data_IF_319458185726
#
_entry.id   IF_319458185726
#
_cell.length_a   1.000
_cell.length_b   1.000
_cell.length_c   1.000
_cell.angle_alpha   90.00
_cell.angle_beta   90.00
_cell.angle_gamma   90.00
#
_symmetry.space_group_name_H-M   'P 1'
#
loop_
_entity.id
_entity.type
_entity.pdbx_description
1 polymer ?
#
# COMPACT_ATOMS: atom_id res chain seq x y z
N UNK A 1 5.49 -19.52 -15.55
CA UNK A 1 5.61 -17.97 -15.28
C UNK A 1 4.64 -17.41 -15.80
N UNK A 2 3.40 -16.75 -14.83
CA UNK A 2 2.10 -16.14 -15.42
C UNK A 2 2.34 -14.71 -16.06
N UNK A 3 1.99 -14.53 -17.63
CA UNK A 3 1.97 -13.17 -17.88
C UNK A 3 1.96 -12.24 -16.95
N UNK A 4 2.69 -10.58 -17.33
CA UNK A 4 2.27 -9.87 -15.96
C UNK A 4 1.41 -8.74 -17.08
N UNK A 5 0.33 -8.80 -16.32
CA UNK A 5 -0.98 -7.83 -17.19
C UNK A 5 -0.43 -6.53 -16.81
N UNK A 6 0.17 -5.46 -17.61
CA UNK A 6 0.15 -4.05 -17.39
C UNK A 6 -0.67 -3.15 -17.97
N UNK A 7 -1.37 -2.33 -16.86
CA UNK A 7 -2.04 -1.40 -17.42
C UNK A 7 -1.15 0.27 -17.08
N UNK A 8 -1.04 1.00 -18.83
CA UNK A 8 -0.16 2.20 -18.48
C UNK A 8 -0.88 3.34 -17.92
N UNK A 9 -1.92 2.96 -17.98
CA UNK A 9 -3.29 4.02 -17.57
C UNK A 9 -4.49 3.73 -17.48
N UNK A 10 -5.08 4.65 -16.45
CA UNK A 10 -6.48 4.35 -16.11
C UNK A 10 -7.31 3.65 -16.80
N UNK A 11 -7.59 4.37 -17.83
CA UNK A 11 -8.65 3.99 -18.82
C UNK A 11 -8.67 2.25 -19.06
N UNK A 12 -7.43 1.67 -19.52
CA UNK A 12 -6.79 0.32 -19.59
C UNK A 12 -7.82 -0.64 -18.25
N UNK A 13 -7.30 0.09 -16.91
CA UNK A 13 -7.95 -0.66 -15.90
C UNK A 13 -9.62 -0.75 -16.16
N UNK A 14 -9.71 0.70 -15.87
CA UNK A 14 -11.30 0.83 -15.75
C UNK A 14 -12.28 -0.37 -17.17
N UNK A 15 -11.72 0.09 -17.76
CA UNK A 15 -12.10 -0.92 -19.17
C UNK A 15 -12.34 -2.16 -18.99
N UNK A 16 -10.91 -3.06 -18.34
CA UNK A 16 -10.53 -4.39 -17.93
C UNK A 16 -11.67 -4.48 -16.67
N UNK A 17 -12.29 -3.54 -15.82
CA UNK A 17 -13.45 -3.59 -15.07
C UNK A 17 -14.18 -3.36 -15.41
N UNK A 18 -14.91 -3.49 -16.06
CA UNK A 18 -16.27 -2.56 -16.92
C UNK A 18 -16.66 -1.42 -16.11
N UNK A 19 -15.87 -0.76 -16.00
CA UNK A 19 -16.07 0.63 -15.34
C UNK A 19 -15.46 1.87 -16.51
N UNK A 20 -17.36 3.11 -16.59
CA UNK A 20 -16.68 4.10 -17.03
C UNK A 20 -15.36 4.98 -16.36
N UNK A 21 -14.76 5.35 -17.56
CA UNK A 21 -13.80 6.45 -17.44
C UNK A 21 -14.27 7.86 -17.00
N UNK A 22 -14.43 8.12 -16.54
CA UNK A 22 -15.07 9.65 -15.97
C UNK A 22 -13.88 10.62 -16.38
N UNK A 23 -12.54 10.30 -15.83
CA UNK A 23 -11.66 11.63 -15.90
C UNK A 23 -10.18 10.30 -16.14
N UNK A 24 -9.10 10.87 -17.10
CA UNK A 24 -8.65 10.13 -17.87
C UNK A 24 -6.85 9.71 -16.79
N UNK A 25 -6.76 10.90 -15.39
CA UNK A 25 -5.86 10.82 -14.48
C UNK A 25 -6.49 10.46 -13.04
N UNK A 26 -7.83 10.09 -13.00
CA UNK A 26 -8.05 9.45 -11.84
C UNK A 26 -9.64 8.91 -11.61
N UNK A 27 -9.19 7.85 -10.75
CA UNK A 27 -10.75 6.78 -10.60
C UNK A 27 -11.01 6.53 -9.33
N UNK A 28 -12.42 6.33 -8.95
CA UNK A 28 -13.01 6.22 -8.02
C UNK A 28 -13.95 4.37 -8.47
N UNK A 29 -13.15 3.72 -7.95
CA UNK A 29 -14.08 2.15 -8.53
C UNK A 29 -14.26 1.81 -7.02
N UNK A 30 -15.73 1.10 -7.15
CA UNK A 30 -16.94 0.27 -6.57
C UNK A 30 -16.87 -1.21 -7.25
N UNK A 31 -16.13 -2.14 -6.25
CA UNK A 31 -16.09 -3.36 -6.65
C UNK A 31 -17.26 -4.27 -6.71
N UNK A 32 -18.63 -3.73 -5.89
CA UNK A 32 -19.60 -3.97 -5.83
C UNK A 32 -20.03 -4.07 -7.57
N UNK A 33 -20.03 -3.37 -8.18
CA UNK A 33 -20.13 -3.00 -9.68
C UNK A 33 -19.39 -3.10 -10.50
N UNK A 34 -18.19 -3.54 -10.59
CA UNK A 34 -17.15 -3.73 -11.34
C UNK A 34 -17.57 -5.23 -11.57
N UNK A 35 -17.11 -5.55 -12.77
CA UNK A 35 -16.80 -6.75 -13.58
C UNK A 35 -15.72 -7.57 -12.43
N UNK A 36 -16.01 -9.19 -12.62
CA UNK A 36 -15.73 -10.15 -11.68
C UNK A 36 -14.31 -10.01 -12.38
N UNK A 37 -13.05 -10.49 -11.56
CA UNK A 37 -11.61 -10.72 -12.20
C UNK A 37 -12.20 -12.21 -12.56
N UNK A 38 -11.49 -12.96 -13.70
CA UNK A 38 -12.15 -14.16 -13.57
C UNK A 38 -10.76 -15.04 -12.76
N UNK A 39 -11.24 -16.72 -12.54
CA UNK A 39 -10.47 -17.21 -11.49
C UNK A 39 -8.93 -17.54 -12.01
N UNK A 40 -8.16 -17.35 -11.65
CA UNK A 40 -6.59 -17.44 -11.94
C UNK A 40 -5.69 -16.77 -11.31
N UNK A 41 -4.49 -17.23 -11.54
CA UNK A 41 -3.04 -16.37 -10.89
C UNK A 41 -2.80 -14.92 -11.94
N UNK A 42 -2.59 -14.48 -11.74
CA UNK A 42 -2.65 -13.07 -12.26
C UNK A 42 -0.88 -11.87 -11.64
N UNK A 43 -0.38 -11.49 -12.46
CA UNK A 43 0.81 -10.32 -12.11
C UNK A 43 0.39 -9.46 -13.03
N UNK A 44 -0.09 -8.23 -12.14
CA UNK A 44 -0.11 -6.65 -12.37
C UNK A 44 0.43 -6.07 -12.11
N UNK A 45 1.17 -4.66 -13.22
CA UNK A 45 1.81 -4.06 -12.75
C UNK A 45 1.04 -2.52 -13.15
N UNK A 46 1.03 -1.39 -12.36
CA UNK A 46 -0.03 -0.21 -12.37
C UNK A 46 1.42 1.14 -12.69
N UNK A 47 0.38 1.80 -13.78
CA UNK A 47 1.68 3.04 -14.49
C UNK A 47 1.00 3.88 -13.52
N UNK A 48 0.12 4.03 -12.63
CA UNK A 48 0.03 4.67 -11.40
C UNK A 48 -0.22 4.86 -10.07
N UNK A 49 -0.73 5.12 -9.35
CA UNK A 49 -0.74 5.25 -7.53
C UNK A 49 -2.13 4.47 -7.94
N UNK A 50 -2.12 3.15 -6.57
CA UNK A 50 -3.77 2.57 -6.45
C UNK A 50 -3.53 2.34 -4.60
N UNK A 51 -4.86 2.85 -4.60
CA UNK A 51 -5.27 2.63 -2.80
C UNK A 51 -6.56 1.78 -3.02
N UNK A 52 -6.52 -0.04 -2.68
CA UNK A 52 -7.37 -0.28 -2.31
C UNK A 52 -8.01 -0.65 -1.02
N UNK A 53 -9.42 -0.23 -0.97
CA UNK A 53 -10.03 -0.33 0.57
C UNK A 53 -10.95 -1.49 0.34
N UNK A 54 -10.18 -2.62 1.21
CA UNK A 54 -11.29 -3.87 1.12
C UNK A 54 -12.24 -4.04 2.64
N UNK A 55 -13.41 -4.60 1.96
CA UNK A 55 -14.19 -4.37 2.96
C UNK A 55 -14.70 -5.82 3.27
N UNK A 56 -14.39 -6.61 2.87
CA UNK A 56 -14.63 -7.88 3.03
C UNK A 56 -13.22 -9.22 2.73
N UNK A 57 -13.32 -10.32 3.59
CA UNK A 57 -12.23 -11.06 3.55
C UNK A 57 -12.50 -11.40 2.25
N UNK A 58 -12.10 -11.17 0.74
CA UNK A 58 -11.69 -11.52 0.16
C UNK A 58 -10.50 -12.55 -0.50
N UNK A 59 -10.69 -13.76 -0.54
CA UNK A 59 -9.94 -14.77 -0.58
C UNK A 59 -8.01 -14.50 -0.21
N UNK A 60 -7.41 -15.39 -0.61
CA UNK A 60 -5.87 -15.23 -0.34
C UNK A 60 -5.58 -14.42 -1.70
N UNK A 61 -5.44 -13.21 -1.15
CA UNK A 61 -4.01 -12.53 -1.38
C UNK A 61 -2.90 -13.16 -1.40
N UNK A 62 -2.17 -13.28 -2.23
CA UNK A 62 -0.43 -14.07 -1.86
C UNK A 62 0.42 -12.92 -2.76
N UNK A 63 1.37 -12.91 -1.38
CA UNK A 63 2.64 -11.88 -2.10
C UNK A 63 3.21 -12.45 -1.69
N UNK A 64 4.45 -13.01 -2.67
CA UNK A 64 5.27 -13.66 -2.39
C UNK A 64 4.74 -15.10 -1.61
N UNK A 65 5.39 -15.80 -0.66
CA UNK A 65 5.58 -16.87 -0.24
C UNK A 65 4.13 -16.47 0.99
N UNK A 66 4.07 -15.07 1.11
CA UNK A 66 3.24 -15.52 2.48
C UNK A 66 1.60 -15.23 1.73
N UNK A 67 0.66 -15.96 2.90
CA UNK A 67 -0.70 -15.61 2.56
C UNK A 67 -1.48 -14.37 3.86
N UNK A 68 -2.10 -14.11 3.33
CA UNK A 68 -2.67 -12.49 4.56
C UNK A 68 -4.26 -13.07 4.20
N UNK A 69 -4.77 -13.05 5.91
CA UNK A 69 -5.80 -12.74 6.38
C UNK A 69 -6.21 -11.17 6.32
N UNK A 70 -6.80 -10.88 5.20
CA UNK A 70 -7.62 -9.19 5.59
C UNK A 70 -8.76 -9.66 6.54
N UNK A 71 -8.87 -8.70 7.25
CA UNK A 71 -9.69 -8.41 8.29
C UNK A 71 -10.26 -7.08 7.24
N UNK A 72 -12.10 -6.66 7.29
CA UNK A 72 -12.71 -5.45 6.86
C UNK A 72 -12.07 -4.52 7.32
N UNK A 73 -12.07 -3.38 6.31
CA UNK A 73 -11.38 -2.36 6.71
C UNK A 73 -9.94 -2.02 6.13
N UNK A 74 -9.54 -2.67 5.65
CA UNK A 74 -7.97 -3.16 5.38
C UNK A 74 -7.20 -2.00 4.26
N UNK A 75 -6.95 -1.15 4.47
CA UNK A 75 -6.29 -0.51 3.00
C UNK A 75 -4.73 -0.45 2.45
N UNK A 76 -4.65 -0.91 1.08
CA UNK A 76 -3.56 -1.58 0.54
C UNK A 76 -3.06 -0.70 -0.56
N UNK A 77 -1.65 0.00 -0.89
CA UNK A 77 -1.35 1.35 -0.85
C UNK A 77 -0.25 0.35 -1.92
N UNK A 78 -0.05 1.14 -3.54
CA UNK A 78 0.62 0.60 -4.56
C UNK A 78 1.10 1.94 -5.60
N UNK A 79 2.23 1.68 -5.24
CA UNK A 79 3.39 2.80 -6.47
C UNK A 79 2.92 2.66 -7.61
N UNK A 80 3.23 3.09 -8.74
CA UNK A 80 3.48 3.41 -10.45
C UNK A 80 4.80 2.09 -10.50
N UNK A 81 4.92 1.05 -11.47
CA UNK A 81 5.94 0.16 -11.68
C UNK A 81 5.90 -1.17 -10.77
N UNK A 82 4.98 -1.27 -9.84
CA UNK A 82 5.44 -2.57 -8.65
C UNK A 82 3.89 -3.70 -9.57
N UNK A 83 4.58 -4.46 -8.88
CA UNK A 83 4.08 -5.88 -9.65
C UNK A 83 3.31 -6.72 -8.31
N UNK A 84 2.20 -6.72 -8.81
CA UNK A 84 1.76 -7.42 -7.50
C UNK A 84 0.81 -8.45 -8.18
N UNK A 85 0.97 -9.55 -7.28
CA UNK A 85 0.25 -11.37 -7.11
C UNK A 85 -1.03 -11.20 -7.17
N UNK A 86 -2.52 -11.91 -8.08
CA UNK A 86 -3.26 -11.39 -7.47
C UNK A 86 -3.75 -13.07 -8.07
N UNK A 87 -4.15 -13.95 -6.72
CA UNK A 87 -4.56 -15.55 -6.76
C UNK A 87 -6.60 -15.36 -7.12
N UNK A 88 -7.00 -15.26 -7.83
CA UNK A 88 -8.53 -15.38 -7.78
C UNK A 88 -8.85 -17.08 -7.96
N UNK A 89 -9.62 -17.47 -7.39
CA UNK A 89 -9.74 -18.73 -6.57
C UNK A 89 -11.57 -18.60 -7.83
N UNK A 90 -11.54 -19.74 -7.80
CA UNK A 90 -13.21 -20.51 -8.76
C UNK A 90 -14.39 -20.49 -8.11
N UNK A 91 -14.48 -19.41 -7.05
CA UNK A 91 -15.68 -19.68 -6.15
C UNK A 91 -15.02 -18.65 -5.02
N UNK A 92 -15.70 -17.26 -5.46
CA UNK A 92 -15.60 -16.64 -4.55
C UNK A 92 -17.08 -16.59 -3.74
N UNK A 93 -16.87 -16.77 -2.35
CA UNK A 93 -17.84 -17.09 -1.43
C UNK A 93 -18.48 -15.83 -1.44
N UNK A 94 -18.63 -14.68 -1.37
CA UNK A 94 -18.77 -13.42 -1.64
C UNK A 94 -18.18 -12.62 -2.12
N UNK A 95 -19.02 -11.75 -3.61
CA UNK A 95 -18.85 -11.01 -4.42
C UNK A 95 -17.47 -9.85 -3.80
N UNK A 96 -16.39 -9.30 -4.27
CA UNK A 96 -15.53 -8.61 -3.74
C UNK A 96 -16.48 -7.00 -3.33
N UNK A 97 -16.47 -6.91 -2.22
CA UNK A 97 -16.55 -5.59 -1.90
C UNK A 97 -15.53 -4.74 -1.38
N UNK A 98 -15.75 -3.16 -1.37
CA UNK A 98 -14.98 -2.67 -1.55
C UNK A 98 -14.13 -1.69 -2.52
N UNK A 99 -13.46 -0.53 -2.29
CA UNK A 99 -13.41 0.41 -3.22
C UNK A 99 -12.38 0.51 -3.65
N UNK A 100 -11.22 1.08 -5.18
CA UNK A 100 -10.14 1.64 -5.01
C UNK A 100 -9.89 2.91 -5.24
N UNK A 101 -9.13 3.61 -5.12
CA UNK A 101 -8.58 4.89 -5.92
C UNK A 101 -7.68 4.76 -6.78
N UNK A 102 -7.46 5.26 -8.28
CA UNK A 102 -6.74 5.25 -8.84
C UNK A 102 -6.25 6.82 -9.32
N UNK A 103 -4.91 7.19 -9.28
CA UNK A 103 -4.81 8.21 -9.63
C UNK A 103 -3.12 8.31 -10.53
N UNK A 104 -2.93 9.00 -11.71
CA UNK A 104 -1.93 8.81 -12.09
C UNK A 104 -0.91 9.89 -11.85
N UNK A 105 0.72 10.32 -12.15
CA UNK A 105 1.59 10.83 -11.60
C UNK A 105 1.16 12.01 -12.41
N UNK A 106 0.81 12.02 -13.33
CA UNK A 106 0.38 13.21 -14.12
C UNK A 106 -0.89 14.64 -13.47
N UNK A 107 -1.50 13.80 -12.62
CA UNK A 107 -2.03 14.69 -11.68
C UNK A 107 -1.86 15.67 -10.98
N UNK A 108 -0.62 14.93 -10.37
CA UNK A 108 0.18 15.82 -9.54
C UNK A 108 1.43 16.55 -9.54
N UNK A 109 1.35 17.17 -10.74
CA UNK A 109 2.40 17.64 -11.60
C UNK A 109 2.01 18.69 -10.85
N UNK A 110 2.93 19.97 -10.39
CA UNK A 110 3.05 21.20 -9.71
C UNK A 110 2.28 21.29 -8.40
N UNK A 111 1.52 19.73 -8.15
CA UNK A 111 0.80 20.38 -6.88
C UNK A 111 1.77 20.31 -5.57
N UNK A 112 1.29 20.46 -4.18
CA UNK A 112 2.50 20.12 -2.91
C UNK A 112 2.18 18.70 -2.65
N UNK A 113 1.37 18.54 -3.33
CA UNK A 113 1.11 16.49 -3.30
C UNK A 113 2.18 15.72 -4.01
N UNK A 114 2.51 16.37 -5.44
CA UNK A 114 3.36 15.78 -6.15
C UNK A 114 4.75 16.09 -5.88
N UNK A 115 5.00 16.84 -5.00
CA UNK A 115 6.17 17.59 -4.15
C UNK A 115 6.44 16.26 -3.33
N UNK A 116 5.45 16.18 -2.69
CA UNK A 116 5.75 15.35 -1.06
C UNK A 116 5.10 13.81 -1.33
N UNK A 117 4.86 13.21 -2.44
CA UNK A 117 4.14 11.93 -2.64
C UNK A 117 4.97 10.92 -2.46
N UNK A 118 6.56 11.24 -2.08
CA UNK A 118 7.94 10.46 -2.17
C UNK A 118 7.75 9.96 -0.41
N UNK A 119 7.59 11.21 0.19
CA UNK A 119 7.48 11.00 1.69
C UNK A 119 6.12 10.14 2.40
N UNK A 120 5.04 9.50 1.81
CA UNK A 120 4.53 8.63 1.93
C UNK A 120 5.11 7.13 1.98
N UNK A 121 5.98 6.96 2.51
CA UNK A 121 6.49 5.49 2.73
C UNK A 121 5.68 4.16 2.50
N UNK A 122 4.30 4.09 2.68
CA UNK A 122 3.98 2.92 3.07
C UNK A 122 3.09 2.55 1.35
N UNK A 123 3.42 3.65 0.18
CA UNK A 123 3.32 2.95 -1.01
C UNK A 123 4.77 2.24 -1.45
N UNK A 124 5.80 1.67 -0.37
CA UNK A 124 6.56 1.18 -1.18
C UNK A 124 6.58 -0.21 0.36
N UNK A 125 5.52 -0.24 0.78
CA UNK A 125 5.23 -1.47 1.82
C UNK A 125 4.27 -2.57 0.77
N UNK A 126 4.65 -3.63 1.93
CA UNK A 126 4.00 -4.78 1.17
C UNK A 126 3.04 -5.06 1.45
N UNK A 127 2.32 -5.65 1.09
CA UNK A 127 1.02 -6.03 1.43
C UNK A 127 0.68 -6.41 2.22
N UNK A 128 1.35 -7.76 3.28
CA UNK A 128 1.42 -7.73 4.28
C UNK A 128 1.45 -6.47 5.60
N UNK A 129 2.42 -5.42 5.06
CA UNK A 129 2.34 -4.61 6.24
C UNK A 129 0.84 -3.37 5.88
N UNK A 130 -0.40 -4.23 5.32
CA UNK A 130 -1.61 -3.40 5.42
C UNK A 130 -1.71 -3.10 6.13
N UNK A 131 -2.84 -1.29 5.95
CA UNK A 131 -3.30 -0.74 7.38
C UNK A 131 -4.39 -1.41 7.46
N UNK A 132 -5.05 -1.67 8.89
CA UNK A 132 -6.21 -1.72 9.15
C UNK A 132 -6.62 -0.71 10.07
N UNK A 133 -7.88 -0.73 9.83
CA UNK A 133 -8.89 0.46 9.71
C UNK A 133 -9.80 -0.28 10.88
N UNK A 134 -10.21 0.68 12.08
CA UNK A 134 -11.83 0.78 12.82
C UNK A 134 -12.91 1.16 11.87
N UNK A 135 -13.93 0.90 12.24
CA UNK A 135 -15.02 1.61 11.76
C UNK A 135 -15.15 3.33 11.27
N UNK A 136 -14.64 3.76 12.56
CA UNK A 136 -14.68 4.82 12.34
C UNK A 136 -13.49 5.34 11.28
N UNK A 137 -12.77 4.80 11.26
CA UNK A 137 -11.28 4.89 10.28
C UNK A 137 -11.75 4.89 8.93
N UNK A 138 -12.41 3.66 8.86
CA UNK A 138 -12.86 2.93 7.61
C UNK A 138 -13.87 4.51 7.21
N UNK A 139 -14.61 4.73 8.25
CA UNK A 139 -15.77 6.13 7.50
C UNK A 139 -14.99 7.45 6.57
N UNK A 140 -13.91 7.95 7.91
CA UNK A 140 -13.20 9.04 7.22
C UNK A 140 -12.59 8.79 5.35
N UNK A 141 -11.91 7.30 5.07
CA UNK A 141 -11.64 6.89 3.96
C UNK A 141 -13.13 6.60 3.45
N UNK A 142 -13.96 6.31 3.31
CA UNK A 142 -15.15 6.19 2.83
C UNK A 142 -15.84 7.88 2.41
N UNK A 143 -15.48 8.69 2.90
CA UNK A 143 -15.81 9.98 2.84
C UNK A 143 -14.67 10.61 2.00
N UNK A 144 -13.93 10.74 2.13
CA UNK A 144 -12.58 11.13 1.16
C UNK A 144 -12.98 10.68 -0.41
N UNK A 145 -13.34 9.20 -0.32
CA UNK A 145 -13.37 8.53 -1.53
C UNK A 145 -15.00 9.30 -2.40
N UNK A 146 -15.51 9.13 -1.82
CA UNK A 146 -17.17 9.78 -1.84
C UNK A 146 -17.22 11.26 -2.47
N UNK A 147 -16.30 12.06 -1.76
CA UNK A 147 -16.08 13.01 -2.59
C UNK A 147 -15.15 13.38 -3.76
N UNK A 148 -14.17 12.62 -3.93
CA UNK A 148 -13.30 12.65 -5.25
C UNK A 148 -14.53 12.06 -6.07
N UNK A 149 -15.30 10.93 -5.75
CA UNK A 149 -16.49 10.34 -6.83
C UNK A 149 -17.17 11.01 -7.43
N UNK A 150 -17.87 12.15 -6.16
CA UNK A 150 -18.70 13.45 -6.35
C UNK A 150 -18.40 14.43 -7.79
N UNK A 151 -17.05 14.70 -7.28
CA UNK A 151 -16.46 16.11 -8.13
C UNK A 151 -16.00 15.26 -9.51
N UNK A 152 -15.83 13.94 -9.80
CA UNK A 152 -15.43 13.33 -11.18
C UNK A 152 -16.94 13.23 -11.43
N UNK A 153 -18.13 13.81 -11.08
CA UNK A 153 -19.12 13.57 -11.88
C UNK A 153 -20.10 15.02 -12.06
N UNK A 154 -19.26 15.81 -11.59
CA UNK A 154 -19.99 17.49 -11.97
C UNK A 154 -18.83 17.56 -13.20
N UNK A 155 -18.90 18.76 -14.03
CA UNK A 155 -18.71 19.48 -15.29
C UNK A 155 -17.29 19.51 -14.87
N UNK A 156 -16.44 19.31 -15.59
CA UNK A 156 -14.92 19.48 -14.93
C UNK A 156 -14.93 21.13 -15.16
N UNK A 157 -14.34 21.60 -13.83
CA UNK A 157 -13.95 23.25 -14.16
C UNK A 157 -12.70 23.73 -13.53
N UNK A 158 -11.87 25.00 -13.76
CA UNK A 158 -10.60 25.13 -13.00
C UNK A 158 -10.13 24.79 -11.43
N UNK A 159 -11.36 24.61 -10.97
CA UNK A 159 -11.19 23.77 -9.20
C UNK A 159 -11.84 22.40 -9.12
N UNK A 160 -11.81 21.43 -10.03
CA UNK A 160 -11.85 20.25 -10.09
C UNK A 160 -10.73 19.48 -9.77
N UNK A 161 -9.55 20.02 -10.42
CA UNK A 161 -8.48 19.33 -9.95
C UNK A 161 -8.33 19.80 -8.61
N UNK A 162 -7.79 20.70 -8.24
CA UNK A 162 -7.89 20.94 -7.15
C UNK A 162 -8.23 20.26 -5.85
N UNK A 163 -9.49 20.09 -5.84
CA UNK A 163 -10.45 19.77 -4.79
C UNK A 163 -10.31 18.29 -4.72
N UNK A 164 -9.92 17.73 -6.61
CA UNK A 164 -9.40 16.27 -6.19
C UNK A 164 -8.29 15.79 -5.66
N UNK A 165 -7.07 16.23 -5.71
CA UNK A 165 -5.82 16.36 -5.35
C UNK A 165 -5.93 16.63 -3.65
N UNK A 166 -6.76 17.58 -3.56
CA UNK A 166 -6.57 17.86 -1.90
C UNK A 166 -7.41 16.84 -0.81
N UNK A 167 -8.46 16.35 -1.57
CA UNK A 167 -8.87 14.93 -0.91
C UNK A 167 -8.45 13.94 -1.19
N UNK A 168 -6.72 13.44 -2.19
CA UNK A 168 -6.24 12.18 -1.91
C UNK A 168 -5.24 12.99 -1.13
N UNK A 169 -4.80 14.21 -0.77
CA UNK A 169 -4.15 14.43 0.03
C UNK A 169 -4.67 14.28 1.44
N UNK A 170 -5.60 14.55 1.93
CA UNK A 170 -5.97 14.06 3.00
C UNK A 170 -6.57 13.11 3.00
N UNK A 171 -6.47 12.17 2.21
CA UNK A 171 -6.60 10.56 2.52
C UNK A 171 -5.87 10.16 2.77
N UNK A 172 -4.28 10.91 2.14
CA UNK A 172 -3.27 10.45 2.33
C UNK A 172 -2.37 10.60 3.89
N UNK A 173 -2.78 11.32 4.35
CA UNK A 173 -2.39 12.41 6.05
C UNK A 173 -3.24 11.42 6.79
N UNK A 174 -4.28 11.11 6.59
CA UNK A 174 -4.87 10.12 7.44
C UNK A 174 -4.65 8.95 7.88
N UNK A 175 -3.78 8.15 6.36
CA UNK A 175 -3.29 7.03 6.66
C UNK A 175 -2.40 7.10 7.00
N UNK A 176 -1.15 8.34 7.07
CA UNK A 176 0.32 8.36 7.55
C UNK A 176 -0.70 8.29 9.42
N UNK A 177 -1.59 8.88 9.64
CA UNK A 177 -2.30 9.02 11.12
C UNK A 177 -2.44 7.60 11.56
N UNK A 178 -3.15 6.73 10.52
CA UNK A 178 -3.63 5.53 11.08
C UNK A 178 -2.48 4.59 11.57
N UNK A 179 -1.56 4.96 10.08
CA UNK A 179 -0.16 4.05 10.21
C UNK A 179 0.50 4.08 11.64
N UNK A 180 0.78 5.33 12.17
CA UNK A 180 1.33 5.85 13.38
C UNK A 180 0.48 5.16 14.68
N UNK A 181 -0.73 5.07 14.70
CA UNK A 181 -1.80 4.03 15.64
C UNK A 181 -1.84 2.84 15.65
N UNK A 182 -1.46 2.83 14.58
CA UNK A 182 -1.19 0.91 14.07
C UNK A 182 -0.04 0.51 14.55
N UNK A 183 1.38 1.01 14.83
CA UNK A 183 2.44 0.97 15.22
C UNK A 183 2.35 1.05 16.88
N UNK A 184 1.85 1.72 17.13
CA UNK A 184 1.33 2.44 18.43
C UNK A 184 0.47 0.69 19.31
N UNK A 185 -0.72 0.24 18.42
CA UNK A 185 -1.19 -0.63 18.98
C UNK A 185 -1.01 -2.37 18.48
N UNK A 186 0.32 -2.31 18.13
CA UNK A 186 1.03 -3.63 17.49
C UNK A 186 2.41 -3.66 18.61
N UNK A 187 2.46 -2.70 19.66
CA UNK A 187 3.55 -2.69 20.66
C UNK A 187 4.01 -4.47 20.72
N UNK A 188 3.40 -5.31 21.22
CA UNK A 188 3.62 -6.60 21.29
C UNK A 188 4.82 -6.71 20.09
N UNK A 189 3.79 -7.07 18.65
CA UNK A 189 4.31 -7.73 17.48
C UNK A 189 5.54 -6.94 17.14
N UNK A 190 5.65 -5.54 16.83
CA UNK A 190 6.63 -4.25 17.55
C UNK A 190 8.17 -4.97 17.99
N UNK A 191 7.80 -5.56 18.91
CA UNK A 191 8.98 -5.62 20.07
C UNK A 191 9.43 -6.83 19.62
N UNK A 192 8.83 -7.40 19.43
CA UNK A 192 9.28 -9.04 18.65
C UNK A 192 10.07 -9.11 17.97
N UNK A 193 9.61 -8.17 16.96
CA UNK A 193 10.45 -7.49 15.54
C UNK A 193 11.89 -6.86 16.03
N UNK A 194 11.67 -6.21 16.76
CA UNK A 194 13.08 -5.30 17.37
C UNK A 194 13.76 -6.59 18.19
N UNK A 195 13.25 -7.19 18.98
CA UNK A 195 14.17 -8.16 19.48
C UNK A 195 14.94 -9.27 18.83
N UNK A 196 14.17 -9.49 17.44
CA UNK A 196 14.40 -10.06 16.19
C UNK A 196 15.66 -10.17 15.34
N UNK A 197 15.79 -8.57 15.40
CA UNK A 197 16.64 -7.50 14.93
C UNK A 197 17.78 -7.74 15.29
N UNK A 198 17.56 -7.76 17.19
CA UNK A 198 18.72 -7.66 18.25
C UNK A 198 19.83 -8.80 17.96
N UNK A 199 18.80 -9.93 17.86
CA UNK A 199 19.44 -10.92 17.66
C UNK A 199 20.32 -11.17 16.68
N UNK A 200 19.41 -10.45 15.53
CA UNK A 200 20.25 -10.92 13.75
C UNK A 200 21.47 -10.28 13.93
N UNK A 201 21.44 -8.73 14.52
CA UNK A 201 22.77 -8.28 14.63
C UNK A 201 23.97 -8.79 15.63
N UNK A 202 23.12 -9.21 16.36
CA UNK A 202 24.23 -9.94 17.30
C UNK A 202 25.07 -11.05 16.78
N UNK A 203 23.67 -12.04 16.09
CA UNK A 203 24.71 -13.29 14.98
C UNK A 203 25.56 -12.61 14.46
N UNK A 204 25.43 -11.87 13.67
CA UNK A 204 25.75 -11.31 12.20
C UNK A 204 27.43 -10.38 12.84
N UNK A 205 27.85 -10.12 14.39
CA UNK A 205 28.44 -9.41 14.32
C UNK A 205 29.37 -10.18 15.12
N UNK A 206 28.95 -11.47 15.84
CA UNK A 206 29.63 -12.75 16.56
C UNK A 206 30.18 -13.51 15.70
N UNK A 207 30.39 -13.33 14.12
CA UNK A 207 30.64 -14.19 13.12
C UNK A 207 31.47 -13.46 12.23
N UNK A 208 32.26 -14.45 11.12
CA UNK A 208 33.08 -13.64 10.25
C UNK A 208 32.40 -12.72 8.89
N UNK A 209 31.13 -12.42 9.30
CA UNK A 209 30.43 -11.84 8.21
C UNK A 209 30.94 -10.61 8.08
N UNK A 210 30.88 -9.60 8.95
CA UNK A 210 31.82 -8.30 9.15
C UNK A 210 32.94 -7.68 8.28
N UNK A 211 33.77 -8.99 8.70
CA UNK A 211 35.24 -8.97 7.88
C UNK A 211 35.04 -8.85 6.25
N UNK A 212 34.11 -10.01 6.04
CA UNK A 212 34.06 -10.85 4.74
C UNK A 212 32.76 -9.61 3.90
N UNK A 213 31.99 -9.41 4.51
CA UNK A 213 31.16 -8.75 3.96
C UNK A 213 30.13 -6.69 4.30
N UNK A 214 31.25 -6.86 5.36
CA UNK A 214 30.84 -5.30 6.09
C UNK A 214 29.89 -5.38 7.05
N UNK A 215 29.46 -3.76 7.29
CA UNK A 215 28.33 -3.81 7.59
C UNK A 215 27.06 -4.35 7.17
N UNK A 216 25.92 -5.13 7.41
CA UNK A 216 24.81 -4.88 6.97
C UNK A 216 23.56 -3.74 6.50
N UNK A 217 22.97 -4.28 5.36
CA UNK A 217 22.06 -2.66 4.90
C UNK A 217 20.97 -3.20 5.61
N UNK A 218 20.53 -2.00 5.98
CA UNK A 218 18.44 -2.09 6.34
C UNK A 218 17.81 -2.65 6.15
N UNK A 219 17.95 -2.86 4.20
CA UNK A 219 17.31 -4.19 3.46
C UNK A 219 17.80 -5.29 3.53
N UNK A 220 18.81 -6.10 3.88
CA UNK A 220 19.25 -6.98 4.07
C UNK A 220 18.66 -7.58 5.26
N UNK A 221 18.64 -6.62 6.81
CA UNK A 221 17.92 -7.08 8.01
C UNK A 221 16.52 -7.02 7.85
N UNK A 222 15.77 -6.33 7.20
CA UNK A 222 14.46 -6.40 6.76
C UNK A 222 13.97 -7.70 5.89
N UNK A 223 14.47 -7.65 4.70
CA UNK A 223 14.91 -9.63 4.40
C UNK A 223 14.55 -10.94 5.55
N UNK A 224 15.74 -10.71 5.94
CA UNK A 224 15.92 -11.92 7.33
C UNK A 224 14.66 -11.50 8.05
N UNK A 225 13.69 -10.84 8.41
CA UNK A 225 12.71 -10.73 9.37
C UNK A 225 11.14 -10.61 8.65
N UNK A 226 11.40 -10.85 7.44
CA UNK A 226 10.73 -10.60 6.22
C UNK A 226 9.65 -9.61 6.16
N UNK A 227 10.19 -8.73 6.21
CA UNK A 227 9.44 -7.00 6.12
C UNK A 227 10.09 -6.42 5.03
N UNK A 228 9.27 -5.51 4.51
CA UNK A 228 10.09 -4.02 3.49
C UNK A 228 11.34 -3.31 4.52
N UNK A 229 11.74 -2.69 3.73
CA UNK A 229 12.75 -2.12 4.07
C UNK A 229 12.11 -0.72 4.69
N UNK A 230 11.22 -0.18 3.80
CA UNK A 230 10.61 0.93 4.00
C UNK A 230 9.85 0.91 5.71
N UNK A 231 8.91 -0.52 5.88
CA UNK A 231 7.92 -0.82 7.06
C UNK A 231 8.98 -0.67 8.27
N UNK A 232 9.96 -1.78 8.23
CA UNK A 232 11.08 -2.16 8.78
C UNK A 232 11.92 -0.74 9.15
N UNK A 233 12.49 0.35 8.45
CA UNK A 233 13.28 1.23 8.80
C UNK A 233 11.72 2.05 9.70
N UNK A 234 10.79 2.34 9.61
CA UNK A 234 9.59 2.90 10.21
C UNK A 234 9.29 2.15 11.41
N UNK A 235 9.38 1.17 11.00
CA UNK A 235 9.26 0.36 12.58
C UNK A 235 10.66 0.61 13.86
N UNK A 236 11.56 0.43 13.12
CA UNK A 236 12.96 0.41 14.43
C UNK A 236 12.78 2.44 14.69
N UNK A 237 12.24 3.06 13.92
CA UNK A 237 12.74 4.63 14.20
C UNK A 237 11.49 4.71 14.99
N UNK A 238 10.20 4.45 14.79
CA UNK A 238 9.15 4.49 15.95
C UNK A 238 9.36 3.82 17.49
N UNK A 239 10.21 2.61 17.65
CA UNK A 239 10.57 1.92 18.78
C UNK A 239 11.89 2.61 19.42
N UNK A 240 12.39 2.69 18.70
CA UNK A 240 13.93 3.15 19.07
C UNK A 240 14.21 4.99 18.99
N UNK A 241 13.78 5.70 18.30
CA UNK A 241 13.85 7.46 18.12
C UNK A 241 15.00 6.98 17.19
N UNK A 242 15.39 6.07 16.94
CA UNK A 242 16.88 6.16 15.80
C UNK A 242 16.34 5.46 14.39
N UNK A 243 16.91 6.04 13.22
CA UNK A 243 16.67 5.30 12.27
C UNK A 243 17.41 3.88 12.16
N UNK A 244 16.87 2.89 11.11
CA UNK A 244 17.12 1.58 11.00
C UNK A 244 18.91 1.08 10.97
N UNK A 245 19.48 2.37 10.22
CA UNK A 245 20.80 2.57 9.96
C UNK A 245 21.29 3.15 10.90
N UNK A 246 21.32 4.11 11.77
CA UNK A 246 21.86 4.38 12.72
C UNK A 246 22.23 3.34 14.05
N UNK A 247 21.02 2.36 13.83
CA UNK A 247 20.83 1.10 15.20
C UNK A 247 21.78 0.46 14.41
N UNK A 248 22.11 -0.01 13.67
CA UNK A 248 23.23 -1.10 12.50
C UNK A 248 24.29 -0.07 13.41
N UNK A 249 24.94 1.05 12.96
CA UNK A 249 26.06 1.71 13.25
C UNK A 249 26.80 1.91 14.51
N UNK A 250 25.62 1.80 15.53
CA UNK A 250 25.87 1.68 16.77
C UNK A 250 25.96 0.60 17.47
N UNK A 251 26.08 -0.99 16.63
CA UNK A 251 26.69 -1.61 17.31
C UNK A 251 27.54 -2.48 16.84
#
# INVERSE_FOLDING_TARGET
MGTVVKYDNIFQYNESRGVETLHPLVSVIDFSKAEPIPPGHYRHCFGFYAVFLKDVKCGDLRYGRNYYDYQEGTLVFMAPGQVVEVEVKDKPQVPPKGRALLFHPDLLRGTSLGRNIAGYTFFSYEVNEALHLSEQERQVMMDCLQNIQSELKHAIDKHSRTLIVSNIELLLNYSTRFYERQFITRNNVNRDVLAGFERLLGDYFAGDRPERDGVPSVRWCAEQLHLSANYFGDLVKKETGKSAQEYIQLK
#
